data_IF_001940662319
#
_entry.id   IF_001940662319
#
_cell.length_a   1.000
_cell.length_b   1.000
_cell.length_c   1.000
_cell.angle_alpha   90.00
_cell.angle_beta   90.00
_cell.angle_gamma   90.00
#
_symmetry.space_group_name_H-M   'P 1'
#
loop_
_entity.id
_entity.type
_entity.pdbx_description
1 polymer ?
#
# COMPACT_ATOMS: atom_id res chain seq x y z
N UNK A 1 21.70 4.62 15.32
CA UNK A 1 20.84 3.18 15.97
C UNK A 1 20.21 2.33 15.66
N UNK A 2 20.46 1.14 16.54
CA UNK A 2 20.43 -0.10 15.87
C UNK A 2 18.43 0.25 15.66
N UNK A 3 18.55 -0.33 14.49
CA UNK A 3 16.97 -0.42 13.80
C UNK A 3 16.79 -1.88 14.02
N UNK A 4 16.56 -2.37 15.29
CA UNK A 4 16.47 -4.37 15.85
C UNK A 4 14.79 -4.44 15.45
N UNK A 5 14.74 -5.39 14.00
CA UNK A 5 13.17 -5.69 13.58
C UNK A 5 13.02 -6.62 14.23
N UNK A 6 11.92 -6.78 15.19
CA UNK A 6 11.15 -7.53 16.11
C UNK A 6 10.04 -7.77 15.59
N UNK A 7 9.81 -9.44 15.69
CA UNK A 7 8.81 -10.39 15.28
C UNK A 7 7.59 -10.60 16.66
N UNK A 8 6.55 -10.34 16.32
CA UNK A 8 5.52 -10.82 17.57
C UNK A 8 5.37 -12.03 17.10
N UNK A 9 5.37 -13.10 18.01
CA UNK A 9 5.04 -14.45 18.33
C UNK A 9 3.96 -14.80 19.30
N UNK A 10 2.79 -15.05 18.98
CA UNK A 10 1.59 -15.82 19.63
C UNK A 10 2.00 -17.32 20.18
N UNK A 11 1.88 -17.49 21.50
CA UNK A 11 2.59 -18.62 22.21
C UNK A 11 1.23 -19.82 22.38
N UNK A 12 0.77 -18.90 22.34
CA UNK A 12 -0.75 -20.20 22.41
C UNK A 12 -1.03 -19.67 23.99
N UNK A 13 -0.42 -19.92 24.97
CA UNK A 13 -0.55 -19.94 26.61
C UNK A 13 -1.59 -18.48 26.61
N UNK A 14 -2.59 -18.45 27.40
CA UNK A 14 -3.63 -17.88 28.00
C UNK A 14 -3.29 -17.16 29.00
N UNK A 15 -3.85 -16.09 29.40
CA UNK A 15 -3.54 -15.28 30.71
C UNK A 15 -4.69 -16.08 31.88
N UNK A 16 -4.29 -15.74 32.96
CA UNK A 16 -5.10 -16.76 34.01
C UNK A 16 -6.65 -16.33 34.23
N UNK A 17 -7.30 -17.35 34.15
CA UNK A 17 -8.58 -17.21 34.15
C UNK A 17 -9.73 -17.17 32.94
N UNK A 18 -8.57 -16.78 31.77
CA UNK A 18 -9.39 -17.16 30.37
C UNK A 18 -9.52 -18.26 29.96
N UNK A 19 -10.47 -18.67 29.09
CA UNK A 19 -11.15 -20.38 28.64
C UNK A 19 -10.21 -19.88 27.57
N UNK A 20 -10.45 -21.23 26.65
CA UNK A 20 -9.96 -21.16 25.51
C UNK A 20 -10.94 -20.89 24.28
N UNK A 21 -12.32 -20.58 24.53
CA UNK A 21 -13.58 -20.03 23.95
C UNK A 21 -13.89 -18.70 23.96
N UNK A 22 -13.35 -17.89 24.71
CA UNK A 22 -13.22 -16.49 25.40
C UNK A 22 -11.71 -16.53 24.13
N UNK A 23 -10.51 -16.74 24.58
CA UNK A 23 -9.57 -16.52 23.32
C UNK A 23 -9.64 -16.51 22.19
N UNK A 24 -10.07 -17.71 21.67
CA UNK A 24 -10.77 -17.90 20.26
C UNK A 24 -12.09 -16.89 19.80
N UNK A 25 -12.95 -16.61 20.54
CA UNK A 25 -13.58 -14.54 20.34
C UNK A 25 -12.79 -14.06 20.03
N UNK A 26 -11.60 -13.78 20.90
CA UNK A 26 -10.50 -12.50 21.04
C UNK A 26 -10.28 -12.51 19.96
N UNK A 27 -9.19 -13.68 19.50
CA UNK A 27 -8.81 -13.79 18.46
C UNK A 27 -9.45 -13.38 16.86
N UNK A 28 -10.66 -13.86 16.82
CA UNK A 28 -11.78 -13.68 15.99
C UNK A 28 -11.82 -12.25 16.06
N UNK A 29 -12.07 -11.41 16.92
CA UNK A 29 -12.56 -10.20 16.81
C UNK A 29 -10.85 -9.00 16.65
N UNK A 30 -10.31 -9.98 17.05
CA UNK A 30 -8.85 -9.00 17.14
C UNK A 30 -8.14 -9.43 16.02
N UNK A 31 -7.88 -10.10 14.86
CA UNK A 31 -7.68 -10.10 14.14
C UNK A 31 -9.03 -10.69 12.79
N UNK A 32 -9.70 -10.90 12.97
CA UNK A 32 -10.96 -10.66 12.12
C UNK A 32 -11.07 -11.50 11.85
N UNK A 33 -10.94 -13.18 12.18
CA UNK A 33 -10.47 -14.39 11.54
C UNK A 33 -11.81 -15.26 11.67
N UNK A 34 -12.50 -15.85 11.14
CA UNK A 34 -13.52 -16.90 11.21
C UNK A 34 -13.64 -17.65 12.43
N UNK A 35 -14.00 -18.04 12.97
CA UNK A 35 -13.80 -19.02 14.39
C UNK A 35 -12.93 -20.47 14.20
N UNK A 36 -13.48 -21.20 12.99
CA UNK A 36 -12.47 -22.49 12.31
C UNK A 36 -10.92 -21.48 12.91
N UNK A 37 -10.40 -20.42 11.90
CA UNK A 37 -8.93 -20.25 11.59
C UNK A 37 -8.48 -19.84 12.95
N UNK A 38 -9.25 -19.09 14.02
CA UNK A 38 -8.82 -18.15 15.24
C UNK A 38 -8.54 -19.65 16.11
N UNK A 39 -9.32 -20.40 16.55
CA UNK A 39 -9.00 -21.93 16.53
C UNK A 39 -7.98 -22.45 16.58
N UNK A 40 -8.05 -22.56 15.14
CA UNK A 40 -6.23 -23.58 14.41
C UNK A 40 -5.37 -22.56 15.09
N UNK A 41 -5.32 -21.22 14.96
CA UNK A 41 -4.35 -20.14 14.96
C UNK A 41 -3.92 -20.39 16.68
N UNK A 42 -4.61 -20.51 17.90
CA UNK A 42 -4.46 -20.92 18.96
C UNK A 42 -3.88 -22.31 19.14
N UNK A 43 -4.61 -23.24 18.15
CA UNK A 43 -3.93 -24.71 18.89
C UNK A 43 -2.83 -24.84 17.83
N UNK A 44 -2.13 -24.47 17.24
CA UNK A 44 -1.02 -24.77 16.39
C UNK A 44 0.16 -22.95 16.65
N UNK A 45 -0.20 -22.78 17.99
CA UNK A 45 0.84 -21.71 18.57
C UNK A 45 1.71 -22.76 19.07
N UNK A 46 2.85 -22.37 19.30
CA UNK A 46 3.72 -21.05 18.91
C UNK A 46 3.80 -20.62 17.33
N UNK A 47 3.18 -19.60 16.90
CA UNK A 47 3.36 -18.68 15.85
C UNK A 47 3.75 -17.62 15.61
N UNK A 48 4.48 -16.80 14.27
CA UNK A 48 4.84 -15.66 13.93
C UNK A 48 3.45 -14.96 13.48
N UNK A 49 2.80 -13.80 14.14
CA UNK A 49 1.61 -12.80 13.52
C UNK A 49 2.25 -11.86 13.19
N UNK A 50 3.00 -11.15 13.37
CA UNK A 50 3.34 -10.02 12.62
C UNK A 50 4.96 -10.06 12.87
N UNK A 51 5.93 -10.06 11.19
CA UNK A 51 7.09 -9.78 11.37
C UNK A 51 8.07 -8.50 11.55
N UNK A 52 8.64 -7.98 11.62
CA UNK A 52 10.00 -6.60 11.44
C UNK A 52 9.19 -5.59 11.85
N UNK A 53 9.14 -5.42 13.03
CA UNK A 53 8.36 -4.25 13.81
C UNK A 53 9.88 -3.72 14.25
N UNK A 54 9.43 -2.29 14.37
CA UNK A 54 10.85 -1.14 15.57
C UNK A 54 10.03 -2.14 16.72
N UNK A 55 10.83 -1.45 17.97
CA UNK A 55 10.46 -1.36 19.19
C UNK A 55 9.28 -1.05 19.62
N UNK A 56 9.05 0.26 19.33
CA UNK A 56 7.72 0.81 20.00
C UNK A 56 6.77 0.27 19.65
N UNK A 57 6.56 -0.17 18.04
CA UNK A 57 6.00 -1.21 17.58
C UNK A 57 5.24 -1.90 18.07
N UNK A 58 5.85 -2.77 18.34
CA UNK A 58 6.03 -4.12 18.41
C UNK A 58 5.77 -4.50 20.00
N UNK A 59 6.02 -3.47 20.96
CA UNK A 59 5.05 -2.93 22.31
C UNK A 59 3.75 -2.69 22.36
N UNK A 60 3.81 -1.72 21.78
CA UNK A 60 2.54 -1.51 21.34
C UNK A 60 1.26 -3.00 21.15
N UNK A 61 2.28 -3.79 19.91
CA UNK A 61 1.20 -4.98 19.47
C UNK A 61 1.09 -6.10 20.60
N UNK A 62 2.15 -6.30 21.62
CA UNK A 62 2.88 -6.85 22.81
C UNK A 62 1.71 -6.40 23.97
N UNK A 63 1.27 -5.41 24.54
CA UNK A 63 0.64 -4.78 25.12
C UNK A 63 -0.90 -4.95 24.70
N UNK A 64 -1.16 -4.71 23.59
CA UNK A 64 -3.00 -4.72 23.07
C UNK A 64 -3.12 -5.97 22.79
N UNK A 65 -2.33 -7.51 22.65
CA UNK A 65 -2.81 -8.94 22.86
C UNK A 65 -2.41 -9.45 24.31
N UNK A 66 -2.00 -9.21 24.53
CA UNK A 66 -1.90 -9.40 26.32
C UNK A 66 -3.10 -9.11 26.77
N UNK A 67 -3.19 -7.18 27.14
CA UNK A 67 -4.41 -6.89 27.48
C UNK A 67 -5.52 -7.80 26.89
N UNK A 68 -5.76 -8.40 25.60
CA UNK A 68 -7.07 -9.06 25.63
C UNK A 68 -6.65 -10.42 25.70
N UNK A 69 -5.73 -10.85 27.42
CA UNK A 69 -5.65 -12.45 27.53
C UNK A 69 -5.00 -13.22 26.62
N UNK A 70 -4.09 -13.38 25.74
CA UNK A 70 -3.32 -13.99 25.22
C UNK A 70 -2.24 -13.52 25.64
N UNK A 71 -1.46 -14.73 25.16
CA UNK A 71 0.13 -14.18 25.45
C UNK A 71 1.07 -13.97 24.21
N UNK A 72 1.61 -13.43 24.47
CA UNK A 72 3.07 -13.00 23.22
C UNK A 72 4.55 -12.99 23.37
N UNK A 73 5.03 -13.23 22.33
CA UNK A 73 6.59 -12.93 22.63
C UNK A 73 7.16 -12.08 21.94
N UNK A 74 7.86 -11.22 21.58
CA UNK A 74 9.27 -10.20 21.18
C UNK A 74 10.51 -11.25 20.65
N UNK A 75 10.50 -11.68 19.62
CA UNK A 75 11.74 -12.38 19.16
C UNK A 75 12.45 -11.25 18.52
N UNK A 76 13.57 -11.33 18.71
CA UNK A 76 14.31 -10.24 18.06
C UNK A 76 15.56 -11.07 16.97
N UNK A 77 16.09 -10.77 16.21
CA UNK A 77 16.41 -11.33 15.01
C UNK A 77 17.86 -12.26 15.51
N UNK A 78 18.37 -12.35 16.74
CA UNK A 78 19.61 -12.91 17.24
C UNK A 78 18.55 -14.48 17.52
N UNK A 79 17.13 -14.59 17.96
CA UNK A 79 16.59 -15.42 18.62
C UNK A 79 16.60 -16.66 18.18
N UNK A 80 15.63 -15.97 16.22
CA UNK A 80 15.68 -16.87 15.51
C UNK A 80 16.56 -17.95 14.53
N UNK A 81 18.02 -17.40 14.63
CA UNK A 81 18.87 -18.44 14.75
C UNK A 81 19.15 -19.61 15.49
N UNK A 82 19.07 -19.57 16.75
CA UNK A 82 18.71 -20.63 18.10
C UNK A 82 18.01 -21.95 17.74
N UNK A 83 17.33 -21.89 16.76
CA UNK A 83 15.91 -22.93 16.49
C UNK A 83 15.98 -23.98 15.51
N UNK A 84 17.07 -23.96 14.39
CA UNK A 84 17.26 -24.22 13.74
C UNK A 84 17.92 -25.49 13.75
N UNK A 85 19.00 -25.75 14.97
CA UNK A 85 20.13 -26.56 15.12
C UNK A 85 19.60 -28.19 15.96
N UNK A 86 18.57 -28.60 15.93
CA UNK A 86 18.21 -29.70 16.42
C UNK A 86 17.34 -30.45 15.80
N UNK A 87 17.69 -30.75 14.34
CA UNK A 87 17.10 -32.24 13.66
C UNK A 87 18.09 -32.64 12.67
N UNK A 88 18.67 -33.26 12.83
CA UNK A 88 19.40 -33.95 10.97
C UNK A 88 19.93 -35.70 12.01
N UNK A 89 19.25 -36.71 10.90
CA UNK A 89 19.52 -37.86 10.92
C UNK A 89 20.91 -37.99 10.03
N UNK A 90 22.17 -38.29 10.49
CA UNK A 90 23.38 -38.66 9.82
C UNK A 90 22.92 -39.74 8.63
N UNK A 91 23.49 -39.33 7.50
CA UNK A 91 23.87 -40.88 6.49
C UNK A 91 25.29 -39.91 5.42
N UNK A 92 26.34 -40.75 5.15
CA UNK A 92 27.15 -41.82 4.41
C UNK A 92 27.55 -40.79 3.32
N UNK A 93 29.13 -40.13 3.99
CA UNK A 93 30.11 -39.91 2.40
C UNK A 93 29.79 -41.09 1.70
N UNK A 94 30.95 -40.65 0.52
CA UNK A 94 32.32 -40.74 0.10
C UNK A 94 31.84 -40.28 -1.87
N UNK A 95 32.49 -40.19 -2.66
CA UNK A 95 33.53 -38.48 -2.46
C UNK A 95 33.48 -37.63 -3.69
N UNK A 96 34.67 -36.90 -3.66
CA UNK A 96 35.11 -35.60 -4.15
C UNK A 96 35.29 -36.19 -5.64
N UNK A 97 35.34 -35.52 -6.66
CA UNK A 97 35.95 -35.25 -8.17
C UNK A 97 36.68 -33.70 -8.26
N UNK A 98 37.84 -32.86 -8.10
CA UNK A 98 38.17 -32.23 -8.26
C UNK A 98 38.01 -31.14 -9.88
N UNK A 99 37.73 -30.29 -10.57
CA UNK A 99 38.46 -29.50 -11.39
C UNK A 99 38.51 -28.52 -10.59
N UNK A 100 40.04 -27.89 -11.33
CA UNK A 100 40.70 -26.69 -10.95
C UNK A 100 39.77 -25.25 -11.47
N UNK A 101 39.84 -24.13 -10.67
CA UNK A 101 39.90 -23.22 -10.79
C UNK A 101 41.18 -22.67 -11.82
N UNK A 102 40.57 -21.75 -12.66
CA UNK A 102 41.41 -21.33 -14.04
C UNK A 102 40.79 -19.45 -13.79
N UNK A 103 41.87 -19.07 -13.62
CA UNK A 103 41.82 -17.36 -13.70
C UNK A 103 41.93 -17.10 -15.07
N UNK A 104 40.80 -16.04 -15.66
CA UNK A 104 41.29 -14.98 -16.63
C UNK A 104 41.65 -14.01 -16.42
N UNK A 105 42.78 -13.21 -16.85
CA UNK A 105 43.84 -12.03 -16.54
C UNK A 105 42.99 -11.42 -17.23
N UNK A 106 42.82 -9.79 -16.76
CA UNK A 106 42.45 -8.59 -17.29
C UNK A 106 43.52 -8.42 -18.30
N UNK A 107 43.58 -8.12 -19.42
CA UNK A 107 44.38 -6.69 -20.20
C UNK A 107 43.98 -5.25 -20.03
N UNK A 108 45.23 -4.83 -19.83
CA UNK A 108 45.18 -2.83 -20.14
C UNK A 108 44.44 -2.22 -20.47
N UNK A 109 43.72 -1.54 -19.72
CA UNK A 109 42.80 -0.42 -20.50
C UNK A 109 43.85 0.63 -21.53
N UNK A 110 43.86 1.00 -22.38
CA UNK A 110 44.63 1.96 -22.62
C UNK A 110 44.23 3.32 -22.33
N UNK A 111 44.79 4.63 -21.92
CA UNK A 111 44.58 5.71 -21.39
C UNK A 111 44.06 6.58 -22.90
N UNK A 112 43.05 7.19 -22.90
CA UNK A 112 42.69 8.21 -23.68
C UNK A 112 42.72 9.64 -23.14
N UNK A 113 43.42 10.67 -24.32
CA UNK A 113 44.12 11.48 -24.11
C UNK A 113 42.62 13.06 -23.24
N UNK A 114 43.78 14.35 -22.73
CA UNK A 114 42.76 14.88 -21.65
C UNK A 114 42.75 15.99 -22.69
N UNK A 115 41.41 16.53 -23.19
CA UNK A 115 40.67 17.64 -24.06
C UNK A 115 40.81 18.99 -23.41
N UNK A 116 41.36 19.87 -23.31
CA UNK A 116 41.66 21.17 -22.92
C UNK A 116 40.09 21.87 -22.44
N UNK A 117 40.16 22.39 -21.25
CA UNK A 117 38.55 23.41 -20.75
C UNK A 117 38.42 24.83 -21.64
N UNK A 118 37.96 24.98 -22.34
CA UNK A 118 37.51 26.12 -22.60
C UNK A 118 36.22 26.56 -22.10
N UNK A 119 36.42 27.64 -21.61
CA UNK A 119 35.31 28.51 -20.45
C UNK A 119 34.92 29.22 -21.56
N UNK A 120 33.43 28.95 -21.40
CA UNK A 120 32.30 29.23 -21.94
C UNK A 120 30.95 29.64 -21.32
N UNK A 121 31.25 30.90 -20.69
CA UNK A 121 30.09 31.71 -20.20
C UNK A 121 28.69 31.12 -20.77
N UNK A 122 27.58 30.71 -19.75
CA UNK A 122 26.40 30.08 -20.19
C UNK A 122 25.98 31.12 -19.13
N UNK A 123 25.33 31.81 -19.84
CA UNK A 123 23.84 32.72 -19.11
C UNK A 123 23.01 32.11 -18.44
N UNK A 124 23.27 32.00 -17.46
CA UNK A 124 21.64 32.11 -16.41
C UNK A 124 20.15 32.57 -16.78
N UNK A 125 19.80 31.75 -17.80
CA UNK A 125 18.30 32.05 -17.30
C UNK A 125 17.68 31.45 -16.83
N UNK A 126 17.07 30.88 -15.85
CA UNK A 126 16.10 30.17 -15.05
C UNK A 126 14.93 29.48 -15.93
N UNK A 127 15.04 28.37 -16.49
CA UNK A 127 14.16 27.53 -17.08
C UNK A 127 12.71 27.92 -16.31
N UNK A 128 11.93 28.57 -16.58
CA UNK A 128 10.69 28.53 -15.91
C UNK A 128 10.02 27.27 -15.96
N UNK A 129 9.81 26.65 -14.75
CA UNK A 129 8.36 25.27 -14.85
C UNK A 129 7.87 25.30 -15.87
N UNK A 130 7.59 24.61 -17.01
CA UNK A 130 6.15 24.43 -18.11
C UNK A 130 5.09 24.80 -17.05
N UNK A 131 3.92 25.82 -17.05
CA UNK A 131 2.97 26.35 -16.94
C UNK A 131 2.28 24.58 -16.78
N UNK A 132 1.66 24.37 -15.42
CA UNK A 132 0.66 23.68 -15.07
C UNK A 132 -0.61 23.80 -16.12
N UNK A 133 -1.12 22.59 -16.17
CA UNK A 133 -2.29 22.61 -16.72
C UNK A 133 -3.30 23.49 -16.36
N UNK A 134 -3.87 24.62 -16.53
CA UNK A 134 -5.24 25.31 -15.64
C UNK A 134 -6.17 24.37 -16.30
N UNK A 135 -7.00 23.77 -15.53
CA UNK A 135 -8.34 22.98 -15.98
C UNK A 135 -9.29 24.46 -16.35
N UNK A 136 -9.79 24.62 -17.49
CA UNK A 136 -10.53 25.61 -18.10
C UNK A 136 -11.33 25.78 -16.96
N UNK A 137 -11.70 27.22 -17.04
CA UNK A 137 -12.52 27.38 -16.08
C UNK A 137 -14.37 27.45 -16.58
N UNK A 138 -14.68 25.95 -16.89
CA UNK A 138 -15.99 25.50 -16.45
C UNK A 138 -16.81 25.38 -15.30
N UNK A 139 -17.84 26.26 -15.40
CA UNK A 139 -19.15 25.95 -14.36
C UNK A 139 -19.03 24.80 -13.46
N UNK A 140 -17.68 24.75 -12.09
CA UNK A 140 -17.28 23.65 -11.79
C UNK A 140 -18.43 23.68 -10.18
N UNK A 141 -18.57 22.10 -10.34
CA UNK A 141 -19.89 21.76 -8.98
C UNK A 141 -18.61 21.91 -7.83
N UNK A 142 -17.66 21.67 -7.54
CA UNK A 142 -16.63 21.05 -6.77
C UNK A 142 -16.10 22.30 -6.42
N UNK A 143 -14.75 22.08 -5.61
CA UNK A 143 -13.88 23.18 -4.95
C UNK A 143 -12.96 23.38 -5.93
N UNK A 144 -12.09 24.64 -6.11
CA UNK A 144 -10.99 24.62 -6.69
C UNK A 144 -9.64 24.31 -6.35
N UNK A 145 -9.08 23.71 -7.50
CA UNK A 145 -7.68 22.87 -7.27
C UNK A 145 -6.92 22.91 -8.44
N UNK A 146 -5.90 22.45 -8.58
CA UNK A 146 -4.52 22.52 -9.63
C UNK A 146 -4.09 21.15 -9.13
N UNK A 147 -3.58 20.59 -10.47
CA UNK A 147 -2.75 19.25 -10.08
C UNK A 147 -1.38 19.98 -11.15
N UNK A 148 -0.52 20.03 -10.60
CA UNK A 148 1.02 19.96 -11.16
C UNK A 148 1.71 18.49 -11.34
N UNK A 149 2.82 18.91 -11.67
CA UNK A 149 3.15 17.26 -12.02
C UNK A 149 3.09 16.24 -12.90
N UNK A 150 1.93 16.08 -13.17
CA UNK A 150 1.44 15.13 -13.66
C UNK A 150 1.86 14.74 -15.42
N UNK A 151 1.69 13.52 -16.17
CA UNK A 151 1.33 12.43 -14.90
C UNK A 151 2.44 11.58 -14.50
N UNK A 152 3.59 12.65 -14.05
CA UNK A 152 5.08 11.87 -13.46
C UNK A 152 4.93 12.06 -11.89
N UNK A 153 4.85 13.18 -11.35
CA UNK A 153 4.70 13.14 -9.71
C UNK A 153 3.77 13.85 -9.81
N UNK A 154 2.43 13.18 -10.09
CA UNK A 154 1.41 14.91 -9.46
C UNK A 154 1.40 15.50 -8.18
N UNK A 155 0.89 16.59 -8.06
CA UNK A 155 0.83 17.60 -6.54
C UNK A 155 -0.62 18.26 -6.71
N UNK A 156 -1.19 17.63 -5.86
CA UNK A 156 -2.63 18.14 -5.48
C UNK A 156 -3.07 19.29 -4.97
N UNK A 157 -2.93 20.61 -5.29
CA UNK A 157 -3.69 22.16 -4.81
C UNK A 157 -4.67 22.56 -4.53
N UNK A 158 -5.74 22.31 -3.17
CA UNK A 158 -6.87 22.58 -3.18
C UNK A 158 -7.27 23.42 -2.45
N UNK A 159 -8.15 24.47 -2.60
CA UNK A 159 -8.65 25.44 -2.13
C UNK A 159 -9.93 25.39 -1.35
N UNK A 160 -9.82 25.32 -0.27
CA UNK A 160 -11.16 25.72 0.77
C UNK A 160 -11.94 27.26 1.19
N UNK A 161 -13.02 26.83 0.99
CA UNK A 161 -13.54 28.26 1.53
C UNK A 161 -13.82 27.96 3.23
N UNK A 162 -14.27 29.06 3.68
CA UNK A 162 -14.35 28.98 5.00
C UNK A 162 -15.51 28.38 5.35
N UNK A 163 -14.71 27.28 6.45
CA UNK A 163 -15.70 26.28 6.76
C UNK A 163 -15.86 24.99 6.28
N UNK A 164 -15.38 24.73 5.30
CA UNK A 164 -15.22 23.62 4.12
C UNK A 164 -14.16 22.85 4.83
N UNK A 165 -14.41 21.56 4.55
CA UNK A 165 -13.97 20.00 5.02
C UNK A 165 -13.16 19.40 4.08
N UNK A 166 -12.22 18.70 3.86
CA UNK A 166 -11.52 17.82 2.32
C UNK A 166 -11.19 16.19 3.76
N UNK A 167 -11.42 15.48 3.18
CA UNK A 167 -11.12 14.32 3.24
C UNK A 167 -9.74 13.98 2.77
N UNK A 168 -8.72 13.66 3.14
CA UNK A 168 -7.46 13.21 2.81
C UNK A 168 -6.14 11.93 3.30
N UNK A 169 -6.11 11.88 2.23
CA UNK A 169 -5.30 10.39 2.47
C UNK A 169 -4.18 10.64 3.57
N UNK A 170 -3.45 9.61 4.53
CA UNK A 170 -2.88 9.98 5.87
C UNK A 170 -1.64 10.39 5.43
N UNK A 171 -0.49 10.93 5.68
CA UNK A 171 0.39 11.16 5.22
C UNK A 171 0.82 11.68 4.15
N UNK A 172 -0.21 11.71 3.16
CA UNK A 172 -0.24 12.60 2.07
C UNK A 172 -0.21 14.14 1.99
N UNK A 173 -0.58 14.66 3.13
CA UNK A 173 0.12 16.18 3.31
C UNK A 173 0.89 16.54 3.03
N UNK A 174 1.44 17.84 2.16
CA UNK A 174 2.50 18.22 1.73
C UNK A 174 2.94 19.70 2.23
N UNK A 175 1.85 20.43 2.01
CA UNK A 175 1.58 22.19 2.61
C UNK A 175 0.27 22.35 3.08
N UNK A 176 0.39 22.96 4.08
CA UNK A 176 -1.00 24.01 4.48
C UNK A 176 -1.01 25.15 5.05
N UNK A 177 -2.29 25.88 4.33
CA UNK A 177 -2.17 27.15 5.44
C UNK A 177 -2.64 27.08 6.71
N UNK A 178 -2.37 27.96 7.35
CA UNK A 178 -1.97 28.03 9.55
C UNK A 178 -3.45 27.89 9.32
N UNK A 179 -4.29 28.20 8.89
CA UNK A 179 -5.56 28.50 9.59
C UNK A 179 -6.78 27.10 9.02
N UNK A 180 -5.79 26.26 7.93
CA UNK A 180 -6.33 24.39 8.20
C UNK A 180 -5.77 24.09 9.32
N UNK A 181 -7.62 23.55 9.86
CA UNK A 181 -7.21 22.58 11.66
C UNK A 181 -7.40 21.10 10.85
N UNK A 182 -6.41 20.26 11.07
CA UNK A 182 -6.80 18.64 10.65
C UNK A 182 -7.33 18.23 12.16
N UNK A 183 -8.42 17.63 11.86
CA UNK A 183 -8.62 16.54 12.81
C UNK A 183 -8.66 14.81 12.30
N UNK A 184 -7.45 13.75 13.19
CA UNK A 184 -7.70 12.35 12.21
C UNK A 184 -8.48 11.56 13.06
N UNK A 185 -9.42 11.00 12.26
CA UNK A 185 -10.41 10.29 12.53
C UNK A 185 -9.67 8.74 12.46
N UNK A 186 -9.02 8.13 13.61
CA UNK A 186 -8.84 6.87 13.78
C UNK A 186 -10.58 6.53 13.72
N UNK A 187 -11.38 5.53 13.31
CA UNK A 187 -12.03 4.33 13.42
C UNK A 187 -11.05 3.35 13.55
N UNK A 188 -11.33 2.86 14.37
CA UNK A 188 -10.94 1.63 14.71
C UNK A 188 -9.82 0.74 15.38
N UNK A 189 -8.84 1.98 16.13
CA UNK A 189 -7.61 2.13 16.92
C UNK A 189 -6.65 0.70 15.85
N UNK A 190 -5.80 -0.42 16.80
CA UNK A 190 -5.05 -1.17 16.70
C UNK A 190 -5.56 -2.47 15.86
N UNK A 191 -6.98 -2.41 16.21
CA UNK A 191 -7.45 -3.58 15.62
C UNK A 191 -7.40 -3.36 13.83
N UNK A 192 -7.62 -2.55 13.15
CA UNK A 192 -7.53 -1.80 11.68
C UNK A 192 -6.48 -2.16 11.75
N UNK A 193 -4.76 -2.38 11.99
CA UNK A 193 -3.65 -2.62 12.33
C UNK A 193 -3.34 -3.88 12.00
N UNK A 194 -4.00 -4.64 12.35
CA UNK A 194 -4.07 -5.86 12.76
C UNK A 194 -4.72 -6.70 11.40
N UNK A 195 -6.01 -6.38 10.86
CA UNK A 195 -6.61 -6.26 10.04
C UNK A 195 -6.28 -5.91 8.54
N UNK A 196 -4.63 -5.26 8.53
CA UNK A 196 -4.15 -4.94 7.24
C UNK A 196 -5.03 -4.22 6.39
N UNK A 197 -6.32 -3.27 7.10
CA UNK A 197 -6.76 -2.16 6.29
C UNK A 197 -5.87 -0.90 6.42
N UNK A 198 -5.17 -0.25 5.10
CA UNK A 198 -3.96 0.17 4.64
C UNK A 198 -5.00 1.94 4.23
N UNK A 199 -6.49 2.29 4.91
CA UNK A 199 -6.85 3.41 4.47
C UNK A 199 -6.93 4.48 5.82
N UNK A 200 -6.00 4.94 6.20
CA UNK A 200 -6.55 6.36 6.68
C UNK A 200 -6.42 7.96 6.39
N UNK A 201 -7.25 8.01 6.87
CA UNK A 201 -8.35 9.57 6.69
C UNK A 201 -7.95 10.73 7.61
N UNK A 202 -7.39 11.55 7.31
CA UNK A 202 -7.22 12.77 7.82
C UNK A 202 -8.75 13.96 7.60
N UNK A 203 -9.03 14.68 8.43
CA UNK A 203 -9.92 16.03 8.12
C UNK A 203 -9.73 16.99 8.13
N UNK A 204 -9.32 17.95 7.23
CA UNK A 204 -8.87 19.18 7.18
C UNK A 204 -10.40 20.00 6.94
N UNK A 205 -10.09 21.05 7.94
CA UNK A 205 -11.22 21.76 8.18
C UNK A 205 -11.03 23.92 7.62
N UNK A 206 -11.13 24.37 7.12
CA UNK A 206 -10.58 26.00 6.86
C UNK A 206 -11.27 26.73 8.29
N UNK A 207 -10.97 26.77 8.94
CA UNK A 207 -11.32 27.65 10.18
C UNK A 207 -10.70 29.32 10.03
N UNK A 208 -11.39 29.80 10.18
CA UNK A 208 -11.41 31.51 10.44
C UNK A 208 -10.95 32.27 8.94
N UNK A 209 -11.13 31.72 8.07
CA UNK A 209 -10.80 31.83 6.54
C UNK A 209 -10.81 30.86 5.34
N UNK A 210 -11.04 31.19 4.19
CA UNK A 210 -10.48 30.16 3.10
C UNK A 210 -8.94 29.77 3.51
N UNK A 211 -8.51 28.49 3.05
CA UNK A 211 -6.86 28.16 3.02
C UNK A 211 -6.94 26.72 2.21
N UNK A 212 -5.68 26.81 1.89
CA UNK A 212 -4.91 26.16 0.97
C UNK A 212 -4.49 24.64 1.35
N UNK A 213 -4.64 23.79 0.68
CA UNK A 213 -3.41 22.61 1.12
C UNK A 213 -3.11 22.20 -0.15
N UNK A 214 -1.84 21.72 0.02
CA UNK A 214 -1.10 21.03 -1.19
C UNK A 214 -1.09 19.47 -0.11
N UNK A 215 -1.25 18.46 -1.47
CA UNK A 215 -1.14 17.08 -1.01
C UNK A 215 -0.56 16.36 -2.39
N UNK A 216 0.69 15.36 -1.64
CA UNK A 216 1.64 14.87 -2.45
C UNK A 216 1.26 13.25 -2.02
N UNK A 217 0.68 12.33 -3.31
CA UNK A 217 0.33 10.67 -2.76
C UNK A 217 1.78 10.05 -2.78
N UNK A 218 1.68 9.06 -2.01
CA UNK A 218 3.07 8.45 -1.57
C UNK A 218 3.66 7.10 -2.89
N UNK A 219 2.87 7.19 -3.54
CA UNK A 219 3.46 6.47 -5.01
C UNK A 219 3.73 7.31 -5.83
N UNK A 220 5.01 7.49 -6.95
CA UNK A 220 5.10 8.47 -7.66
C UNK A 220 4.40 7.74 -8.85
N UNK A 221 3.09 8.85 -9.51
CA UNK A 221 2.45 8.83 -10.47
C UNK A 221 1.71 9.85 -10.69
N UNK A 222 0.40 9.26 -11.51
CA UNK A 222 -0.41 10.71 -11.73
C UNK A 222 -1.60 11.01 -10.82
N UNK A 223 -1.95 11.83 -11.17
CA UNK A 223 -3.43 12.52 -10.23
C UNK A 223 -4.58 12.92 -10.84
N UNK A 224 -5.81 12.05 -10.59
CA UNK A 224 -6.82 12.90 -11.39
C UNK A 224 -8.11 12.77 -10.77
N UNK A 225 -8.76 14.05 -11.36
CA UNK A 225 -9.98 13.78 -10.29
C UNK A 225 -11.16 13.64 -11.31
N UNK A 226 -12.51 13.56 -10.15
CA UNK A 226 -13.52 13.41 -10.56
C UNK A 226 -14.54 13.97 -9.88
N UNK A 227 -15.89 14.95 -10.46
CA UNK A 227 -16.55 14.71 -9.45
C UNK A 227 -18.18 14.01 -10.30
N UNK A 228 -17.84 13.42 -8.37
CA UNK A 228 -19.02 12.61 -8.51
C UNK A 228 -20.71 13.16 -8.38
N UNK A 229 -21.50 12.43 -9.03
CA UNK A 229 -23.09 12.72 -9.00
C UNK A 229 -24.12 11.89 -8.33
N UNK A 230 -23.61 11.16 -7.57
CA UNK A 230 -24.30 9.76 -6.65
C UNK A 230 -24.17 8.91 -7.62
N UNK A 231 -22.84 8.40 -8.18
CA UNK A 231 -22.97 7.08 -8.74
C UNK A 231 -21.58 6.75 -7.13
N UNK A 232 -21.46 5.51 -7.80
CA UNK A 232 -20.51 4.44 -7.17
C UNK A 232 -19.03 4.10 -8.09
N UNK A 233 -18.09 4.36 -7.31
CA UNK A 233 -17.29 3.63 -7.92
C UNK A 233 -16.46 2.93 -6.66
N UNK A 234 -15.37 1.63 -6.89
CA UNK A 234 -14.53 0.96 -6.45
C UNK A 234 -13.14 1.56 -6.88
N UNK A 235 -12.02 1.24 -5.90
CA UNK A 235 -11.08 1.83 -5.61
C UNK A 235 -10.21 0.85 -5.38
N UNK A 236 -8.65 0.61 -5.60
CA UNK A 236 -7.95 0.23 -4.52
C UNK A 236 -7.09 1.21 -3.61
N UNK A 237 -7.96 0.87 -2.33
CA UNK A 237 -7.25 1.91 -1.22
C UNK A 237 -5.86 2.83 -1.16
N UNK A 238 -5.33 2.46 -2.13
CA UNK A 238 -4.01 3.28 -1.88
C UNK A 238 -3.96 4.36 -3.64
N UNK A 239 -5.27 3.84 -4.30
CA UNK A 239 -5.23 4.98 -5.24
C UNK A 239 -6.72 6.31 -4.31
N UNK A 240 -7.08 6.13 -3.63
CA UNK A 240 -7.66 7.35 -2.62
C UNK A 240 -6.58 8.53 -2.51
N UNK A 241 -7.15 9.33 -2.77
CA UNK A 241 -6.21 10.88 -2.02
C UNK A 241 -7.02 12.09 -1.58
N UNK A 242 -8.10 12.19 -1.65
CA UNK A 242 -8.88 12.76 -1.26
C UNK A 242 -10.13 13.18 -1.71
N UNK A 243 -11.48 13.32 -0.70
CA UNK A 243 -12.30 13.67 -0.97
C UNK A 243 -13.41 14.67 -0.44
N UNK A 244 -14.48 15.07 -1.22
CA UNK A 244 -15.25 16.10 -0.10
C UNK A 244 -16.04 15.20 1.19
N UNK A 245 -16.79 15.89 1.88
CA UNK A 245 -17.62 14.96 3.02
C UNK A 245 -18.74 14.22 2.30
N UNK A 246 -18.95 14.64 1.06
CA UNK A 246 -20.56 14.44 0.58
C UNK A 246 -19.81 12.90 -0.11
N UNK A 247 -18.70 12.72 -0.27
CA UNK A 247 -18.31 11.28 -0.55
C UNK A 247 -18.18 10.13 0.64
N UNK A 248 -18.62 9.56 0.92
CA UNK A 248 -19.11 8.14 1.68
C UNK A 248 -17.95 7.05 1.00
N UNK A 249 -16.81 6.96 2.03
CA UNK A 249 -15.81 5.89 1.90
C UNK A 249 -16.10 4.74 2.76
N UNK A 250 -16.11 3.25 1.98
CA UNK A 250 -16.39 1.90 3.01
C UNK A 250 -15.48 1.15 2.81
N UNK A 251 -14.87 0.91 3.37
CA UNK A 251 -14.00 -0.19 3.52
C UNK A 251 -14.06 -1.34 3.50
N UNK A 252 -15.49 -1.67 4.12
CA UNK A 252 -16.38 -3.44 4.32
C UNK A 252 -17.85 -2.76 3.21
N UNK A 253 -18.23 -3.58 2.48
CA UNK A 253 -19.57 -3.31 2.23
C UNK A 253 -19.75 -4.49 1.08
N UNK A 254 -21.16 -5.13 1.00
CA UNK A 254 -21.88 -6.45 0.70
C UNK A 254 -21.15 -7.20 -0.52
N UNK A 255 -20.48 -6.60 -1.78
CA UNK A 255 -19.42 -6.95 -2.55
C UNK A 255 -18.31 -7.36 -2.57
N UNK A 256 -17.68 -7.47 -1.17
CA UNK A 256 -16.65 -7.35 -0.52
C UNK A 256 -16.54 -9.24 -0.16
N UNK A 257 -17.62 -9.49 0.45
CA UNK A 257 -17.57 -10.87 0.02
C UNK A 257 -17.47 -12.17 -0.83
N UNK A 258 -17.62 -11.67 -1.98
CA UNK A 258 -17.30 -12.60 -2.86
C UNK A 258 -16.16 -13.06 -3.77
N UNK A 259 -14.90 -11.91 -2.94
CA UNK A 259 -13.32 -11.61 -3.67
C UNK A 259 -12.21 -12.08 -2.39
N UNK A 260 -12.85 -12.25 -0.83
CA UNK A 260 -11.66 -12.55 -0.04
C UNK A 260 -11.20 -13.95 0.83
N UNK A 261 -10.48 -14.49 0.03
CA UNK A 261 -10.42 -15.14 1.04
C UNK A 261 -8.60 -15.96 0.55
N UNK A 262 -8.14 -15.33 0.21
CA UNK A 262 -6.45 -15.80 0.11
C UNK A 262 -5.34 -14.61 0.30
N UNK A 263 -4.50 -14.94 1.64
CA UNK A 263 -3.45 -14.13 2.11
C UNK A 263 -2.32 -13.31 1.19
N UNK A 264 -3.64 -12.13 0.78
CA UNK A 264 -3.17 -10.65 0.14
C UNK A 264 -2.89 -10.44 -1.60
N UNK A 265 -3.38 -9.14 -1.79
CA UNK A 265 -2.97 -8.13 -2.71
C UNK A 265 -3.72 -6.92 -3.27
N UNK A 266 -5.13 -7.16 -3.29
CA UNK A 266 -6.20 -6.34 -3.65
C UNK A 266 -7.23 -5.87 -2.63
N UNK A 267 -6.69 -4.58 -1.65
CA UNK A 267 -7.79 -3.97 -0.71
C UNK A 267 -8.68 -3.12 -1.63
N UNK A 268 -9.80 -3.37 -1.87
CA UNK A 268 -10.57 -2.26 -2.81
C UNK A 268 -11.56 -1.52 -1.02
N UNK A 269 -11.85 -0.60 -1.67
CA UNK A 269 -12.64 0.42 -0.87
C UNK A 269 -13.98 1.20 -1.76
N UNK A 270 -14.88 1.16 -1.43
CA UNK A 270 -16.40 1.84 -2.37
C UNK A 270 -16.36 3.41 -1.48
N UNK A 271 -16.01 3.99 -3.04
CA UNK A 271 -16.62 5.74 -2.96
C UNK A 271 -17.82 5.98 -3.50
N UNK A 272 -19.10 6.26 -3.10
CA UNK A 272 -20.07 6.39 -3.34
C UNK A 272 -21.04 7.89 -2.43
N UNK A 273 -21.73 8.71 -3.49
CA UNK A 273 -22.37 10.20 -3.05
C UNK A 273 -21.95 10.93 -4.02
N UNK A 274 -22.46 12.03 -3.75
CA UNK A 274 -21.87 13.39 -4.56
C UNK A 274 -20.97 14.55 -4.27
N UNK A 275 -20.04 14.92 -4.84
CA UNK A 275 -19.00 15.85 -4.29
C UNK A 275 -17.36 15.45 -5.22
N UNK A 276 -16.36 16.32 -5.02
CA UNK A 276 -15.05 15.92 -5.40
C UNK A 276 -14.64 14.47 -4.78
N UNK A 277 -13.84 13.54 -5.67
CA UNK A 277 -12.76 12.39 -5.58
C UNK A 277 -11.36 12.56 -6.59
N UNK A 278 -10.47 12.43 -5.90
CA UNK A 278 -9.04 12.57 -6.18
C UNK A 278 -8.33 11.14 -5.88
N UNK A 279 -8.03 10.79 -7.33
CA UNK A 279 -7.50 9.56 -7.14
C UNK A 279 -5.59 9.55 -7.61
N UNK A 280 -4.74 8.63 -7.22
CA UNK A 280 -3.55 8.75 -7.93
C UNK A 280 -3.23 7.30 -8.50
N UNK A 281 -1.83 6.81 -8.98
CA UNK A 281 -1.75 5.75 -9.39
C UNK A 281 0.00 5.69 -9.36
N UNK A 282 0.42 4.94 -9.33
CA UNK A 282 1.51 4.31 -9.30
C UNK A 282 2.27 4.14 -11.12
N UNK A 283 3.06 5.09 -11.67
CA UNK A 283 2.56 5.57 -12.76
C UNK A 283 1.68 6.18 -13.15
N UNK A 284 1.54 6.36 -14.67
CA UNK A 284 0.62 6.90 -15.31
C UNK A 284 -0.68 6.23 -15.25
N UNK A 285 -2.13 6.67 -15.75
CA UNK A 285 -3.34 6.25 -15.42
C UNK A 285 -3.54 5.69 -16.95
N UNK A 286 -4.14 4.74 -17.55
CA UNK A 286 -5.36 4.37 -18.31
C UNK A 286 -6.71 3.92 -18.27
N UNK A 287 -7.43 4.68 -19.15
CA UNK A 287 -9.00 4.55 -18.67
C UNK A 287 -9.29 3.83 -19.62
N UNK A 288 -9.89 2.52 -19.72
CA UNK A 288 -10.26 1.75 -20.58
C UNK A 288 -11.96 1.97 -20.39
N UNK A 289 -12.72 1.60 -21.35
CA UNK A 289 -14.24 1.06 -21.45
C UNK A 289 -14.38 -0.23 -21.95
N UNK A 290 -14.69 -0.90 -21.06
CA UNK A 290 -15.07 -2.21 -21.16
C UNK A 290 -16.36 -2.68 -20.99
N UNK A 291 -16.85 -3.35 -22.20
CA UNK A 291 -17.78 -3.60 -22.86
C UNK A 291 -18.01 -5.26 -22.70
N UNK A 292 -17.37 -6.38 -23.23
CA UNK A 292 -17.48 -7.59 -22.86
C UNK A 292 -16.47 -8.37 -21.91
N UNK A 293 -15.93 -7.82 -20.90
CA UNK A 293 -14.96 -8.16 -20.01
C UNK A 293 -13.37 -8.06 -20.48
N UNK A 294 -12.91 -7.62 -19.25
CA UNK A 294 -11.65 -7.47 -19.29
C UNK A 294 -10.33 -8.09 -18.08
N UNK A 295 -9.23 -8.87 -18.19
CA UNK A 295 -8.28 -9.22 -17.42
C UNK A 295 -7.36 -8.21 -16.95
N UNK A 296 -7.13 -8.16 -15.61
CA UNK A 296 -5.53 -7.23 -15.42
C UNK A 296 -5.36 -7.95 -14.11
N UNK A 297 -4.04 -7.75 -14.18
CA UNK A 297 -3.47 -7.98 -12.90
C UNK A 297 -3.79 -6.89 -11.35
N UNK A 298 -4.18 -7.75 -10.49
CA UNK A 298 -4.55 -7.00 -9.17
C UNK A 298 -3.73 -6.12 -8.92
N UNK A 299 -2.52 -5.70 -9.18
CA UNK A 299 -2.24 -4.39 -8.59
C UNK A 299 -1.84 -3.59 -9.24
N UNK A 300 -2.54 -3.51 -10.62
CA UNK A 300 -2.84 -2.79 -11.60
C UNK A 300 -3.54 -1.83 -11.76
N UNK A 301 -4.89 -2.00 -10.91
CA UNK A 301 -6.03 -1.95 -10.67
C UNK A 301 -6.27 -0.52 -10.00
N UNK A 302 -6.68 0.57 -10.32
CA UNK A 302 -6.86 2.29 -10.22
C UNK A 302 -8.51 2.10 -9.53
N UNK A 303 -9.25 1.89 -10.33
CA UNK A 303 -10.33 1.83 -10.22
C UNK A 303 -11.21 1.75 -10.91
N UNK A 304 -12.57 1.57 -10.93
CA UNK A 304 -13.28 0.83 -11.59
C UNK A 304 -14.95 1.21 -11.42
N UNK A 305 -16.13 1.52 -12.26
CA UNK A 305 -17.55 1.85 -12.04
C UNK A 305 -18.44 0.63 -11.57
N UNK A 306 -19.38 0.98 -11.02
CA UNK A 306 -20.36 0.10 -10.54
C UNK A 306 -21.37 -1.20 -11.62
N UNK A 307 -21.43 -0.82 -12.86
CA UNK A 307 -21.25 -1.42 -14.13
C UNK A 307 -20.44 -2.53 -14.25
N UNK A 308 -19.14 -2.80 -13.92
CA UNK A 308 -17.72 -3.94 -13.99
C UNK A 308 -18.56 -4.73 -12.57
N UNK A 309 -19.23 -6.47 -12.95
CA UNK A 309 -18.78 -6.74 -11.95
C UNK A 309 -16.91 -7.91 -12.59
N UNK A 310 -16.99 -8.19 -11.12
CA UNK A 310 -15.27 -8.59 -10.54
C UNK A 310 -15.04 -10.09 -9.91
N UNK A 311 -14.06 -10.29 -10.64
CA UNK A 311 -13.91 -11.56 -9.87
C UNK A 311 -12.06 -11.69 -9.84
N UNK A 312 -11.62 -12.61 -8.78
CA UNK A 312 -10.49 -12.59 -8.91
C UNK A 312 -10.11 -14.03 -8.76
N UNK A 313 -9.18 -14.33 -9.69
CA UNK A 313 -8.53 -15.71 -10.12
C UNK A 313 -7.15 -15.99 -9.76
N UNK A 314 -6.47 -17.52 -9.11
CA UNK A 314 -5.17 -17.44 -9.55
C UNK A 314 -4.97 -17.69 -11.14
N UNK A 315 -3.69 -17.19 -11.68
CA UNK A 315 -3.59 -17.35 -13.49
C UNK A 315 -2.05 -18.63 -12.54
N UNK A 316 -2.18 -19.86 -13.02
CA UNK A 316 -1.54 -21.34 -12.92
C UNK A 316 -0.61 -21.09 -13.99
N UNK A 317 0.48 -22.16 -14.01
CA UNK A 317 1.39 -22.19 -14.85
C UNK A 317 2.63 -21.41 -15.27
N UNK A 318 3.18 -21.30 -16.22
CA UNK A 318 4.15 -20.32 -17.03
C UNK A 318 3.75 -19.26 -17.04
N UNK A 319 2.04 -19.23 -17.11
CA UNK A 319 1.64 -17.61 -17.38
C UNK A 319 1.25 -16.56 -16.23
N UNK A 320 2.02 -17.09 -15.03
CA UNK A 320 2.00 -17.04 -13.60
C UNK A 320 3.34 -16.00 -13.47
N UNK A 321 4.31 -16.14 -14.58
CA UNK A 321 5.68 -15.30 -14.29
C UNK A 321 5.19 -14.09 -15.41
N UNK A 322 4.34 -13.61 -15.97
CA UNK A 322 3.84 -12.39 -16.62
C UNK A 322 2.94 -11.54 -15.82
N UNK A 323 2.55 -11.88 -14.48
CA UNK A 323 2.03 -10.89 -13.83
C UNK A 323 2.71 -10.66 -12.88
N UNK A 324 2.60 -10.05 -12.04
CA UNK A 324 3.72 -8.86 -10.44
C UNK A 324 3.91 -9.95 -9.34
N UNK A 325 3.84 -11.19 -9.85
CA UNK A 325 4.80 -12.06 -8.96
C UNK A 325 3.69 -13.03 -8.20
N UNK A 326 2.68 -11.98 -7.44
CA UNK A 326 1.51 -12.82 -6.82
C UNK A 326 0.44 -14.20 -7.49
N UNK A 327 0.74 -13.86 -8.94
CA UNK A 327 -0.14 -15.29 -10.02
C UNK A 327 -1.64 -14.62 -9.87
N UNK A 328 -2.27 -13.60 -9.47
CA UNK A 328 -3.74 -13.25 -9.37
C UNK A 328 -4.13 -12.41 -10.52
N UNK A 329 -5.20 -12.48 -10.83
CA UNK A 329 -5.72 -11.94 -11.95
C UNK A 329 -7.13 -11.31 -11.41
N UNK A 330 -7.75 -9.88 -11.60
CA UNK A 330 -9.15 -9.34 -11.59
C UNK A 330 -9.52 -9.83 -13.22
N UNK A 331 -10.75 -10.20 -12.87
CA UNK A 331 -11.72 -10.59 -14.23
C UNK A 331 -12.58 -9.70 -13.87
N UNK A 332 -13.00 -8.65 -15.19
CA UNK A 332 -13.86 -7.91 -15.41
C UNK A 332 -14.94 -8.08 -16.10
N UNK A 333 -16.25 -8.29 -15.91
CA UNK A 333 -17.36 -8.22 -17.05
C UNK A 333 -18.53 -7.34 -16.27
N UNK A 334 -19.76 -6.75 -17.90
CA UNK A 334 -20.23 -6.24 -17.83
C UNK A 334 -19.88 -4.89 -18.52
N UNK A 335 -20.26 -3.48 -18.38
CA UNK A 335 -19.64 -2.09 -19.45
C UNK A 335 -19.77 -1.41 -18.29
N UNK A 336 -18.96 -0.48 -18.41
CA UNK A 336 -18.60 0.39 -17.61
C UNK A 336 -16.61 0.98 -17.42
N UNK A 337 -16.00 1.33 -16.84
CA UNK A 337 -14.60 2.21 -16.71
C UNK A 337 -14.10 1.45 -16.15
N UNK A 338 -12.56 1.02 -16.78
CA UNK A 338 -11.86 0.53 -15.74
C UNK A 338 -10.59 1.62 -15.60
N UNK A 339 -9.75 2.30 -14.47
CA UNK A 339 -8.54 2.74 -14.73
C UNK A 339 -7.84 2.06 -13.93
N UNK A 340 -6.42 1.65 -14.76
CA UNK A 340 -5.54 1.28 -14.27
C UNK A 340 -3.74 2.04 -14.48
N UNK A 341 -3.44 1.50 -13.65
CA UNK A 341 -1.95 2.65 -13.84
C UNK A 341 -0.62 1.18 -14.44
N UNK A 342 0.29 1.73 -15.20
CA UNK A 342 1.57 1.39 -15.44
C UNK A 342 2.66 0.89 -14.81
N UNK A 343 2.15 1.07 -13.64
CA UNK A 343 3.55 0.19 -13.19
C UNK A 343 3.04 -0.11 -11.42
N UNK A 344 3.45 -1.63 -11.40
CA UNK A 344 2.80 -2.24 -9.54
C UNK A 344 3.48 -1.77 -8.64
N UNK A 345 3.22 -1.73 -7.27
CA UNK A 345 4.39 -1.73 -6.82
C UNK A 345 4.71 -2.87 -5.99
N UNK A 346 4.20 -4.05 -5.74
CA UNK A 346 4.95 -5.51 -5.79
C UNK A 346 5.63 -5.65 -7.08
N UNK A 347 5.77 -5.45 -8.24
CA UNK A 347 6.66 -5.59 -9.34
C UNK A 347 7.90 -4.82 -8.90
N UNK A 348 7.57 -3.53 -8.35
CA UNK A 348 9.30 -2.69 -8.02
C UNK A 348 9.68 -2.70 -6.90
N UNK A 349 8.92 -3.56 -6.04
CA UNK A 349 9.45 -4.24 -4.81
C UNK A 349 10.16 -5.64 -5.13
N UNK A 350 9.56 -5.93 -5.35
CA UNK A 350 10.31 -7.25 -6.08
C UNK A 350 11.98 -7.24 -6.56
N UNK A 351 11.95 -6.30 -7.78
CA UNK A 351 12.99 -5.80 -8.57
C UNK A 351 13.79 -5.24 -7.61
N UNK A 352 13.19 -4.81 -6.54
CA UNK A 352 14.31 -3.53 -5.59
C UNK A 352 15.24 -4.13 -4.71
N UNK A 353 14.24 -5.49 -4.05
CA UNK A 353 14.60 -6.37 -3.13
C UNK A 353 15.73 -7.46 -3.22
N UNK A 354 16.00 -7.37 -4.57
CA UNK A 354 17.44 -8.04 -5.43
C UNK A 354 18.47 -6.87 -5.04
N UNK A 355 18.74 -5.87 -4.63
CA UNK A 355 19.75 -5.12 -4.31
C UNK A 355 19.28 -4.42 -2.61
N UNK A 356 18.75 -5.13 -2.22
CA UNK A 356 18.22 -5.15 -0.50
C UNK A 356 19.29 -5.82 0.49
N UNK A 357 20.65 -5.35 0.66
CA UNK A 357 21.67 -6.10 1.82
C UNK A 357 21.02 -6.74 2.60
N UNK A 358 21.16 -8.77 2.10
CA UNK A 358 20.82 -9.39 3.56
C UNK A 358 21.95 -9.40 4.40
N UNK A 359 22.40 -9.88 5.45
CA UNK A 359 23.17 -10.41 6.10
C UNK A 359 23.02 -11.66 6.08
N UNK A 360 24.09 -11.92 5.98
CA UNK A 360 24.76 -13.60 5.86
C UNK A 360 24.72 -13.86 7.30
#
# INVERSE_FOLDING_TARGET
>A
MNNTMIDVVLTGELAEGISFEQACATVEKLFKLPAEQARQLLETAPRVIKRGLDSETAEKYRLTIEKNGLKVRLQGDADTAAKSEVLAPETAAVPATAVTSAVVAQAPVEAAPAIARQETAVSTTATALAPAQPVAATDFAGLKFRIDGSPDFGFLTVQLPPGQMLKVEASAMATMDTNLVMKTKMKGGISRMLSGENLFLNEFTAENGPGEIGIAPATPGDLIHRYMRGETLYLQSGAFVASTPGINIETKWQGFTKGFFSGESLFLIRASGEGDLWLNSYGAIIEIDVKDGYVVDTGNIVAFTEGLEYSISKVGGYKSLFFSGEGFVCRFKGEGKLWIQTRSVGAFAGWAGQYRPTKD
#
